data_IF_493632149615
#
_entry.id   IF_493632149615
#
_cell.length_a   1.000
_cell.length_b   1.000
_cell.length_c   1.000
_cell.angle_alpha   90.00
_cell.angle_beta   90.00
_cell.angle_gamma   90.00
#
_symmetry.space_group_name_H-M   'P 1'
#
loop_
_entity.id
_entity.type
_entity.pdbx_description
1 polymer ?
#
# COMPACT_ATOMS: atom_id res chain seq x y z
N UNK A 1 -13.56 -4.76 -2.09
CA UNK A 1 -12.15 -4.54 -2.98
C UNK A 1 -11.88 -6.14 -3.43
N UNK A 2 -10.98 -6.99 -3.97
CA UNK A 2 -10.48 -8.34 -3.94
C UNK A 2 -9.34 -8.32 -3.86
N UNK A 3 -8.92 -9.49 -2.95
CA UNK A 3 -7.49 -9.52 -2.44
C UNK A 3 -6.69 -9.54 -3.24
N UNK A 4 -6.41 -9.59 -5.05
CA UNK A 4 -5.73 -9.18 -5.66
C UNK A 4 -5.36 -8.01 -6.24
N UNK A 5 -6.19 -7.01 -6.29
CA UNK A 5 -6.36 -6.05 -6.14
C UNK A 5 -5.73 -4.67 -5.23
N UNK A 6 -6.18 -5.54 -4.03
CA UNK A 6 -5.54 -4.63 -2.65
C UNK A 6 -3.97 -5.00 -2.57
N UNK A 7 -3.63 -6.11 -2.92
CA UNK A 7 -2.10 -6.53 -2.92
C UNK A 7 -1.82 -5.62 -3.93
N UNK A 8 -2.14 -5.09 -5.44
CA UNK A 8 -1.51 -4.61 -6.49
C UNK A 8 -1.50 -3.31 -5.63
N UNK A 9 -2.25 -2.64 -5.05
CA UNK A 9 -2.36 -1.42 -4.98
C UNK A 9 -1.45 -0.90 -3.76
N UNK A 10 -1.42 -2.16 -3.00
CA UNK A 10 -0.59 -1.89 -1.45
C UNK A 10 1.38 -1.94 -1.72
N UNK A 11 1.35 -2.95 -3.03
CA UNK A 11 2.82 -2.92 -3.82
C UNK A 11 2.97 -1.68 -4.15
N UNK A 12 2.07 -1.11 -5.34
CA UNK A 12 2.32 0.21 -5.94
C UNK A 12 2.60 1.20 -4.84
N UNK A 13 1.67 1.84 -3.91
CA UNK A 13 2.22 2.58 -2.88
C UNK A 13 3.81 2.64 -2.55
N UNK A 14 3.75 1.18 -1.94
CA UNK A 14 5.03 0.89 -1.10
C UNK A 14 6.43 1.29 -2.21
N UNK A 15 6.25 1.15 -3.78
CA UNK A 15 7.62 1.50 -4.40
C UNK A 15 7.47 2.51 -5.12
N UNK A 16 6.15 2.97 -4.93
CA UNK A 16 6.34 4.75 -5.18
C UNK A 16 6.99 5.40 -4.39
N UNK A 17 6.61 5.27 -3.04
CA UNK A 17 7.51 5.89 -2.01
C UNK A 17 8.74 5.34 -1.94
N UNK A 18 9.63 4.77 -2.82
CA UNK A 18 10.79 3.81 -2.68
C UNK A 18 11.10 2.98 -0.67
N UNK A 19 9.54 2.45 -0.44
CA UNK A 19 10.08 2.12 0.83
C UNK A 19 10.13 0.54 0.87
N UNK A 20 11.56 0.12 1.64
CA UNK A 20 11.63 -1.58 2.21
C UNK A 20 9.79 -1.88 2.77
N UNK A 21 9.90 -3.55 2.56
CA UNK A 21 8.32 -3.57 3.60
C UNK A 21 8.60 -3.66 5.01
N UNK A 22 9.68 -3.59 6.03
CA UNK A 22 9.83 -2.95 7.04
C UNK A 22 9.28 -1.38 7.03
N UNK A 23 9.86 -0.64 6.32
CA UNK A 23 9.34 0.97 6.56
C UNK A 23 7.98 0.85 5.96
N UNK A 24 7.15 0.27 5.35
CA UNK A 24 6.00 0.13 5.22
C UNK A 24 5.20 -0.17 5.93
N UNK A 25 5.40 -0.96 6.89
CA UNK A 25 4.65 -2.25 7.75
C UNK A 25 4.70 -0.62 9.04
N UNK A 26 5.88 -0.29 9.45
CA UNK A 26 5.84 0.75 10.19
C UNK A 26 5.17 2.15 9.89
N UNK A 27 5.28 2.83 8.50
CA UNK A 27 3.84 3.80 7.84
C UNK A 27 2.76 3.54 8.58
N UNK A 28 2.19 2.29 8.45
CA UNK A 28 0.92 1.54 8.15
C UNK A 28 0.82 0.67 9.55
N UNK A 29 1.59 0.82 10.71
CA UNK A 29 1.16 0.69 12.19
C UNK A 29 1.03 -0.97 12.41
N UNK A 30 1.66 -1.58 11.33
CA UNK A 30 1.59 -3.42 11.35
C UNK A 30 3.10 -4.19 11.40
N UNK A 31 2.70 -4.99 11.89
CA UNK A 31 4.28 -6.16 11.98
C UNK A 31 4.77 -6.16 10.14
N UNK A 32 5.63 -6.46 9.94
CA UNK A 32 6.79 -6.67 8.94
C UNK A 32 5.61 -8.04 8.30
N UNK A 33 5.63 -9.15 9.18
CA UNK A 33 4.53 -10.11 8.52
C UNK A 33 3.85 -10.25 8.07
N UNK A 34 2.49 -9.29 8.65
CA UNK A 34 1.39 -8.90 8.20
C UNK A 34 1.31 -8.31 6.82
N UNK A 35 2.49 -6.98 6.45
CA UNK A 35 2.23 -6.69 5.07
C UNK A 35 2.97 -8.03 4.27
N UNK A 36 4.21 -8.98 4.52
CA UNK A 36 4.48 -9.57 4.13
C UNK A 36 3.06 -10.48 2.83
N UNK A 37 2.44 -10.78 4.53
CA UNK A 37 1.11 -11.90 4.18
C UNK A 37 0.27 -11.27 3.05
N UNK A 38 0.47 -10.04 3.10
CA UNK A 38 -0.84 -9.44 2.28
C UNK A 38 -0.60 -9.09 0.84
N UNK A 39 0.82 -8.34 0.61
CA UNK A 39 1.95 -8.21 -0.86
C UNK A 39 1.98 -9.45 -1.21
N UNK A 40 1.68 -11.19 -0.32
CA UNK A 40 1.44 -12.18 -1.21
C UNK A 40 0.20 -12.62 -1.30
N UNK A 41 -1.10 -11.80 -1.41
CA UNK A 41 -2.16 -12.47 -1.04
C UNK A 41 -2.78 -13.50 -0.37
N UNK A 42 -1.98 -13.73 0.51
CA UNK A 42 -2.50 -14.78 1.59
C UNK A 42 -3.43 -14.49 2.64
N UNK A 43 -3.03 -12.86 2.91
CA UNK A 43 -4.18 -12.73 3.59
C UNK A 43 -4.32 -10.76 3.45
N UNK A 44 -5.57 -10.08 3.79
CA UNK A 44 -6.14 -9.38 3.71
C UNK A 44 -6.46 -8.44 5.01
N UNK A 45 -6.23 -7.03 5.28
CA UNK A 45 -7.13 -6.70 6.24
C UNK A 45 -8.65 -7.05 6.11
N UNK A 46 -9.03 -7.00 7.08
CA UNK A 46 -10.74 -7.06 7.26
C UNK A 46 -11.36 -6.08 8.13
N UNK A 47 -12.50 -5.57 7.73
CA UNK A 47 -13.46 -4.09 7.89
C UNK A 47 -12.63 -2.87 8.13
N UNK A 48 -12.47 -2.55 9.80
CA UNK A 48 -12.09 -1.48 9.68
C UNK A 48 -10.84 -0.80 9.57
N UNK A 49 -9.86 -2.40 9.89
CA UNK A 49 -8.62 -2.09 8.98
C UNK A 49 -7.97 -1.73 7.88
N UNK A 50 -8.81 -2.23 6.80
CA UNK A 50 -8.99 -2.18 5.92
C UNK A 50 -9.36 -0.60 5.03
N UNK A 51 -10.42 0.07 6.18
CA UNK A 51 -10.90 1.21 5.60
C UNK A 51 -9.56 2.39 6.10
N UNK A 52 -8.95 2.11 7.41
CA UNK A 52 -8.07 2.83 7.45
C UNK A 52 -6.63 3.19 6.67
N UNK A 53 -6.42 1.84 6.38
CA UNK A 53 -4.98 1.55 5.50
C UNK A 53 -5.52 1.94 3.91
N UNK A 54 -6.49 1.92 3.61
CA UNK A 54 -6.62 2.63 2.34
C UNK A 54 -6.82 4.22 2.10
N UNK A 55 -7.25 4.75 3.12
CA UNK A 55 -7.03 6.63 3.54
C UNK A 55 -5.65 6.79 3.09
N UNK A 56 -4.67 6.13 4.36
CA UNK A 56 -3.12 6.05 4.15
C UNK A 56 -3.09 5.77 2.69
N UNK A 57 -2.91 4.58 2.08
CA UNK A 57 -2.52 4.33 1.47
C UNK A 57 -2.64 5.07 -0.36
N UNK A 58 -3.97 6.21 -0.34
CA UNK A 58 -4.79 6.60 -1.42
C UNK A 58 -4.63 7.87 -1.02
N UNK A 59 -4.06 8.23 0.01
CA UNK A 59 -4.04 9.64 0.30
C UNK A 59 -3.09 10.50 -0.81
N UNK A 60 -3.32 11.43 -1.55
CA UNK A 60 -2.41 11.61 -2.56
C UNK A 60 -1.11 12.35 -2.23
N UNK A 61 0.20 11.74 -2.22
CA UNK A 61 1.16 11.99 -1.67
C UNK A 61 1.66 12.76 -2.67
N UNK A 62 1.47 14.09 -2.76
CA UNK A 62 2.32 15.40 -3.75
C UNK A 62 3.42 14.76 -4.60
N UNK A 63 4.58 13.44 -4.32
CA UNK A 63 5.53 13.35 -5.08
C UNK A 63 4.80 12.08 -6.30
N UNK A 64 3.33 11.41 -6.26
CA UNK A 64 3.10 11.05 -7.12
C UNK A 64 2.10 11.37 -8.69
N UNK A 65 1.70 12.69 -8.01
CA UNK A 65 0.82 13.38 -8.70
C UNK A 65 1.69 14.31 -9.96
N UNK A 66 3.43 14.08 -9.58
CA UNK A 66 4.28 14.63 -10.10
C UNK A 66 4.62 13.95 -11.39
N UNK A 67 4.26 12.59 -11.64
CA UNK A 67 4.38 11.45 -12.49
C UNK A 67 3.72 11.32 -13.40
N UNK A 68 2.31 11.45 -13.52
CA UNK A 68 1.06 11.49 -14.61
C UNK A 68 1.52 12.72 -15.45
N UNK A 69 2.25 13.33 -15.92
CA UNK A 69 2.44 14.99 -16.83
C UNK A 69 3.85 14.56 -17.49
N UNK A 70 4.33 12.90 -18.10
CA UNK A 70 5.09 12.97 -19.12
C UNK A 70 5.21 11.68 -19.70
N UNK A 71 3.79 11.57 -20.13
CA UNK A 71 4.22 11.12 -21.78
C UNK A 71 3.38 12.15 -22.83
N UNK A 72 4.69 12.04 -23.08
CA UNK A 72 4.95 12.93 -24.92
C UNK A 72 4.81 11.49 -25.87
#
# INVERSE_FOLDING_TARGET
MKHKKFKETLVAWRKDNAYTQQEAADRLGVSRRSLENWEQERAMPQGFGLSAMLKIIQEPNAKSARRHKRGK
#
